data_IF_707656570791
#
_entry.id   IF_707656570791
#
_cell.length_a   1.000
_cell.length_b   1.000
_cell.length_c   1.000
_cell.angle_alpha   90.00
_cell.angle_beta   90.00
_cell.angle_gamma   90.00
#
_symmetry.space_group_name_H-M   'P 1'
#
loop_
_entity.id
_entity.type
_entity.pdbx_description
1 polymer ?
#
# COMPACT_ATOMS: atom_id res chain seq x y z
N UNK A 1 -16.50 -22.58 21.11
CA UNK A 1 -14.97 -22.47 20.84
C UNK A 1 -14.43 -21.89 19.95
N UNK A 2 -14.21 -20.71 19.30
CA UNK A 2 -13.49 -20.15 18.38
C UNK A 2 -12.79 -20.83 17.28
N UNK A 3 -13.21 -21.18 16.29
CA UNK A 3 -12.51 -22.11 15.48
C UNK A 3 -11.53 -20.96 15.21
N UNK A 4 -9.90 -21.72 14.59
CA UNK A 4 -8.97 -20.73 14.23
C UNK A 4 -8.64 -20.69 13.14
N UNK A 5 -8.67 -20.03 12.00
CA UNK A 5 -8.32 -20.18 10.76
C UNK A 5 -6.35 -19.89 10.00
N UNK A 6 -6.01 -20.52 9.67
CA UNK A 6 -4.22 -20.11 9.33
C UNK A 6 -4.81 -19.08 7.88
N UNK A 7 -4.37 -18.21 7.96
CA UNK A 7 -4.31 -17.12 6.48
C UNK A 7 -3.12 -16.83 6.23
N UNK A 8 -2.74 -16.34 4.92
CA UNK A 8 -1.55 -15.37 4.53
C UNK A 8 -1.75 -14.34 4.23
N UNK A 9 -0.82 -13.33 4.52
CA UNK A 9 -1.37 -11.79 3.72
C UNK A 9 -0.07 -11.49 3.19
N UNK A 10 0.05 -11.27 1.85
CA UNK A 10 1.25 -10.97 0.67
C UNK A 10 0.53 -9.54 0.15
N UNK A 11 1.68 -9.38 0.14
CA UNK A 11 2.01 -7.35 -0.51
C UNK A 11 3.08 -7.39 -1.41
N UNK A 12 2.68 -7.41 -2.46
CA UNK A 12 3.51 -7.66 -3.53
C UNK A 12 4.25 -5.70 -3.96
N UNK A 13 5.45 -5.65 -3.32
CA UNK A 13 6.48 -4.58 -3.99
C UNK A 13 7.05 -4.59 -4.90
N UNK A 14 7.51 -3.87 -5.95
CA UNK A 14 8.62 -3.67 -7.17
C UNK A 14 9.87 -4.59 -6.42
N UNK A 15 10.41 -4.43 -5.28
CA UNK A 15 11.85 -4.75 -4.70
C UNK A 15 11.71 -5.65 -3.73
N UNK A 16 10.34 -5.99 -3.16
CA UNK A 16 10.18 -7.12 -2.16
C UNK A 16 8.38 -6.93 -2.88
N UNK A 17 8.81 -8.54 -1.75
CA UNK A 17 7.03 -9.43 -1.01
C UNK A 17 7.75 -9.19 -0.04
N UNK A 18 6.33 -8.80 0.96
CA UNK A 18 5.96 -9.05 2.07
C UNK A 18 5.24 -10.21 2.10
N UNK A 19 5.79 -11.27 2.89
CA UNK A 19 4.57 -12.24 3.21
C UNK A 19 4.33 -12.83 4.76
N UNK A 20 3.45 -12.42 5.26
CA UNK A 20 2.97 -12.87 6.86
C UNK A 20 1.89 -14.07 7.03
N UNK A 21 2.58 -14.72 7.60
CA UNK A 21 1.03 -15.71 8.00
C UNK A 21 0.20 -15.45 9.39
N UNK A 22 -0.92 -14.94 9.28
CA UNK A 22 -1.75 -15.14 10.92
C UNK A 22 -2.38 -16.14 11.09
N UNK A 23 -3.06 -16.13 12.33
CA UNK A 23 -3.85 -16.95 12.59
C UNK A 23 -5.05 -15.97 13.50
N UNK A 24 -6.55 -16.13 12.66
CA UNK A 24 -7.66 -15.75 12.85
C UNK A 24 -8.79 -16.23 13.08
N UNK A 25 -9.66 -15.41 14.08
CA UNK A 25 -10.98 -16.01 14.18
C UNK A 25 -11.50 -17.01 13.07
N UNK A 26 -12.22 -17.81 12.76
CA UNK A 26 -13.36 -18.62 11.24
C UNK A 26 -14.27 -17.74 11.62
N UNK A 27 -14.39 -17.14 9.95
CA UNK A 27 -15.10 -15.55 9.66
C UNK A 27 -14.50 -15.05 9.83
N UNK A 28 -13.00 -14.49 9.97
CA UNK A 28 -12.61 -13.05 9.86
C UNK A 28 -12.29 -12.92 8.28
N UNK A 29 -12.46 -11.44 8.35
CA UNK A 29 -12.60 -10.48 6.78
C UNK A 29 -10.78 -10.91 6.14
N UNK A 30 -11.32 -10.41 5.30
CA UNK A 30 -9.88 -9.95 4.09
C UNK A 30 -8.89 -8.45 5.02
N UNK A 31 -10.41 -7.95 5.36
CA UNK A 31 -9.72 -6.69 5.84
C UNK A 31 -9.32 -6.71 7.49
N UNK A 32 -10.09 -7.56 8.29
CA UNK A 32 -8.90 -7.88 9.53
C UNK A 32 -7.80 -8.50 9.41
N UNK A 33 -7.64 -9.74 8.56
CA UNK A 33 -6.25 -10.05 8.15
C UNK A 33 -5.78 -8.88 7.68
N UNK A 34 -5.82 -8.23 6.67
CA UNK A 34 -4.15 -7.21 6.52
C UNK A 34 -4.29 -6.27 7.50
N UNK A 35 -5.26 -5.67 8.89
CA UNK A 35 -5.14 -5.28 10.14
C UNK A 35 -4.01 -5.95 10.64
N UNK A 36 -4.59 -6.99 10.64
CA UNK A 36 -3.93 -8.51 11.83
C UNK A 36 -2.22 -8.27 11.21
N UNK A 37 -1.87 -7.85 9.78
CA UNK A 37 -0.56 -8.02 9.22
C UNK A 37 -0.40 -7.31 9.86
N UNK A 38 -0.11 -6.23 10.33
CA UNK A 38 0.46 -5.07 10.13
C UNK A 38 0.99 -4.31 9.26
N UNK A 39 0.58 -4.64 7.95
CA UNK A 39 1.17 -4.30 6.83
C UNK A 39 0.67 -2.67 6.70
N UNK A 40 -0.38 -2.35 6.68
CA UNK A 40 -0.72 -1.22 6.75
C UNK A 40 -0.08 -0.09 7.95
N UNK A 41 0.29 -0.23 8.64
CA UNK A 41 1.09 0.47 9.57
C UNK A 41 2.81 0.70 9.07
N UNK A 42 2.89 -0.55 8.18
CA UNK A 42 4.44 -0.48 8.12
C UNK A 42 4.62 0.05 6.83
N UNK A 43 3.17 0.34 5.96
CA UNK A 43 3.39 0.51 4.29
C UNK A 43 1.87 1.47 4.56
N UNK A 44 1.79 2.91 5.05
CA UNK A 44 1.19 3.85 4.63
C UNK A 44 0.10 4.07 3.36
N UNK A 45 1.45 3.71 2.03
CA UNK A 45 0.75 3.52 0.75
C UNK A 45 -0.49 2.97 0.50
N UNK A 46 -0.66 1.99 1.66
CA UNK A 46 -1.85 0.85 1.48
C UNK A 46 -3.01 1.34 1.52
N UNK A 47 -4.57 1.23 0.60
CA UNK A 47 -5.60 1.88 0.70
C UNK A 47 -6.33 0.74 0.27
N UNK A 48 -7.01 -0.03 1.49
CA UNK A 48 -8.15 -1.40 1.23
C UNK A 48 -8.94 -0.86 0.72
N UNK A 49 -9.79 0.31 1.65
CA UNK A 49 -11.16 0.70 0.72
C UNK A 49 -11.10 1.75 -0.76
N UNK A 50 -9.63 1.84 -0.71
CA UNK A 50 -9.59 3.06 -1.58
C UNK A 50 -9.08 2.49 -3.09
N UNK A 51 -7.68 2.70 -3.18
CA UNK A 51 -7.22 2.01 -4.70
C UNK A 51 -6.63 1.38 -4.65
N UNK A 52 -6.06 0.35 -3.70
CA UNK A 52 -6.04 -1.18 -3.83
C UNK A 52 -6.66 -2.04 -4.28
N UNK A 53 -6.57 -3.10 -4.87
CA UNK A 53 -7.40 -4.41 -5.19
C UNK A 53 -6.73 -5.23 -4.34
N UNK A 54 -7.85 -5.79 -3.53
CA UNK A 54 -7.65 -7.39 -2.71
C UNK A 54 -8.21 -8.59 -3.61
N UNK A 55 -7.44 -9.63 -3.55
CA UNK A 55 -7.49 -11.21 -3.70
C UNK A 55 -7.34 -11.67 -2.55
N UNK A 56 -7.88 -13.03 -3.16
CA UNK A 56 -7.86 -14.34 -2.26
C UNK A 56 -7.35 -15.59 -3.37
N UNK A 57 -6.02 -15.85 -3.50
CA UNK A 57 -5.59 -16.91 -4.55
C UNK A 57 -6.07 -16.40 -5.86
N UNK A 58 -5.08 -15.27 -6.07
CA UNK A 58 -5.54 -15.17 -7.81
C UNK A 58 -6.51 -14.40 -8.51
N UNK A 59 -8.04 -14.19 -7.19
CA UNK A 59 -9.30 -14.05 -7.36
C UNK A 59 -9.43 -12.53 -6.66
N UNK A 60 -9.80 -11.60 -7.54
CA UNK A 60 -10.57 -10.09 -7.24
C UNK A 60 -11.33 -10.72 -5.75
N UNK A 61 -11.14 -9.99 -4.95
CA UNK A 61 -11.78 -10.36 -3.52
C UNK A 61 -12.23 -8.54 -2.80
N UNK A 62 -13.42 -8.71 -1.97
CA UNK A 62 -13.70 -7.26 -1.59
C UNK A 62 -12.91 -7.15 0.25
N UNK A 63 -13.06 -6.31 0.69
CA UNK A 63 -12.57 -6.02 1.75
C UNK A 63 -13.28 -7.04 3.14
N UNK A 64 -14.67 -6.59 2.77
CA UNK A 64 -15.07 -7.66 3.76
C UNK A 64 -15.59 -9.63 3.38
N UNK A 65 -14.98 -9.88 2.67
CA UNK A 65 -15.16 -11.00 1.90
C UNK A 65 -14.15 -12.40 3.30
N UNK A 66 -15.08 -12.89 3.49
CA UNK A 66 -14.72 -13.99 4.57
C UNK A 66 -14.41 -15.07 4.15
N UNK A 67 -12.81 -15.14 4.97
CA UNK A 67 -11.52 -15.87 4.76
C UNK A 67 -11.87 -17.30 5.22
N UNK A 68 -11.63 -18.11 5.33
CA UNK A 68 -10.95 -19.37 5.10
C UNK A 68 -9.67 -19.99 5.72
N UNK A 69 -9.78 -21.47 6.18
CA UNK A 69 -8.35 -21.89 6.50
C UNK A 69 -7.36 -22.12 5.42
N UNK A 70 -6.19 -21.53 5.01
CA UNK A 70 -5.04 -21.48 4.76
C UNK A 70 -5.34 -20.49 3.23
N UNK A 71 -6.54 -19.89 3.16
CA UNK A 71 -6.72 -18.51 2.46
C UNK A 71 -5.28 -17.66 2.27
N UNK A 72 -4.89 -17.70 1.10
CA UNK A 72 -3.89 -16.48 0.77
C UNK A 72 -4.77 -14.76 0.33
N UNK A 73 -4.28 -14.30 1.36
CA UNK A 73 -5.04 -12.61 0.72
C UNK A 73 -3.92 -12.04 0.56
N UNK A 74 -4.12 -11.56 -0.88
CA UNK A 74 -2.91 -10.65 -1.87
C UNK A 74 -3.48 -9.33 -2.39
N UNK A 75 -2.96 -8.36 -1.62
CA UNK A 75 -2.33 -7.09 -1.51
C UNK A 75 -1.87 -6.67 -3.36
N UNK A 76 -3.02 -5.79 -3.81
CA UNK A 76 -2.05 -5.49 -5.17
C UNK A 76 -1.94 -3.59 -5.17
N UNK A 77 -0.89 -3.55 -6.30
CA UNK A 77 -0.95 -2.02 -5.91
C UNK A 77 -1.58 -1.27 -6.79
N UNK A 78 -2.16 -0.24 -6.72
CA UNK A 78 -3.14 0.78 -7.69
C UNK A 78 -2.08 1.22 -8.81
N UNK A 79 -2.79 0.87 -9.88
CA UNK A 79 -2.30 1.68 -10.95
C UNK A 79 -2.15 3.38 -10.93
N UNK A 80 -0.68 3.58 -10.82
CA UNK A 80 -0.08 4.96 -11.47
C UNK A 80 -0.72 5.41 -12.44
N UNK A 81 -1.86 5.90 -12.42
CA UNK A 81 -2.38 6.72 -13.88
C UNK A 81 -3.23 7.81 -12.44
N UNK A 82 -1.91 8.82 -12.04
CA UNK A 82 -2.59 10.07 -11.63
C UNK A 82 -1.73 11.36 -11.93
N UNK A 83 -1.91 12.39 -13.30
CA UNK A 83 -0.88 12.89 -13.93
C UNK A 83 -0.54 14.83 -12.81
N UNK A 84 -1.93 14.49 -11.73
CA UNK A 84 -1.82 16.11 -11.09
C UNK A 84 -1.31 16.19 -9.46
N UNK A 85 -0.60 14.91 -8.82
CA UNK A 85 -0.17 15.29 -7.38
C UNK A 85 1.63 15.58 -8.10
N UNK A 86 1.82 15.23 -9.01
CA UNK A 86 3.20 15.80 -9.52
C UNK A 86 3.41 16.93 -9.85
N UNK A 87 2.58 17.76 -9.70
CA UNK A 87 2.32 19.22 -10.53
C UNK A 87 2.52 20.29 -9.13
N UNK A 88 1.88 19.85 -7.75
CA UNK A 88 2.26 20.55 -6.65
C UNK A 88 3.21 20.56 -5.54
N UNK A 89 3.89 19.73 -5.65
CA UNK A 89 5.55 19.10 -5.51
C UNK A 89 6.72 20.17 -6.13
N UNK A 90 6.35 20.63 -7.34
CA UNK A 90 7.53 21.34 -8.61
C UNK A 90 7.36 22.82 -7.67
N UNK A 91 6.07 23.18 -7.41
CA UNK A 91 5.79 24.45 -6.89
C UNK A 91 6.72 24.81 -5.68
N UNK A 92 6.82 24.14 -4.65
CA UNK A 92 7.36 24.21 -4.24
C UNK A 92 8.96 24.21 -3.27
N UNK A 93 9.82 23.77 -4.07
CA UNK A 93 11.43 23.11 -4.92
C UNK A 93 12.34 24.64 -5.21
N UNK A 94 11.04 25.26 -5.88
CA UNK A 94 11.78 26.39 -6.44
C UNK A 94 12.15 27.54 -5.92
N UNK A 95 12.30 27.52 -4.39
CA UNK A 95 12.43 28.53 -3.23
C UNK A 95 13.59 28.34 -2.47
N UNK A 96 15.02 28.09 -3.23
CA UNK A 96 16.27 28.25 -2.65
C UNK A 96 17.37 29.67 -3.38
N UNK A 97 17.10 30.36 -2.73
CA UNK A 97 17.88 31.50 -3.09
C UNK A 97 19.55 31.70 -2.96
N UNK A 98 20.19 31.07 -4.11
CA UNK A 98 21.52 31.24 -3.99
C UNK A 98 21.82 32.78 -4.41
N UNK A 99 21.97 33.69 -3.15
CA UNK A 99 22.30 35.02 -3.02
C UNK A 99 23.61 35.47 -3.74
N UNK A 100 24.00 36.48 -4.31
CA UNK A 100 25.87 36.58 -4.80
C UNK A 100 25.99 36.80 -6.46
N UNK A 101 26.03 37.56 -6.90
CA UNK A 101 26.35 38.87 -6.66
C UNK A 101 27.62 39.26 -7.52
N UNK A 102 27.64 40.41 -8.74
CA UNK A 102 28.56 40.92 -8.79
C UNK A 102 29.87 40.87 -10.16
N UNK A 103 30.72 40.99 -10.99
CA UNK A 103 30.05 42.54 -11.40
C UNK A 103 30.40 42.04 -13.49
N UNK A 104 29.41 42.96 -14.11
CA UNK A 104 30.02 43.89 -15.26
C UNK A 104 31.49 43.16 -16.01
N UNK A 105 31.26 43.44 -17.40
CA UNK A 105 31.39 44.71 -18.39
C UNK A 105 31.98 44.36 -19.80
N UNK A 106 31.67 44.90 -20.40
CA UNK A 106 31.58 45.18 -22.31
C UNK A 106 32.83 44.63 -22.71
N UNK A 107 33.14 43.66 -24.04
CA UNK A 107 33.92 44.55 -24.87
C UNK A 107 33.13 43.98 -26.71
#
# INVERSE_FOLDING_TARGET
MTELINVEVTYALPQRQELVHLRLPAGATVREAVEASGLLQKYPDIEIDGRNKLGIYAKLAKADAVLRDRDRVEIYRPLIADPKAVRKKRADEGKVMKKGGGMAEEA
#
